data_IF_266543439361
#
_entry.id   IF_266543439361
#
_cell.length_a   1.000
_cell.length_b   1.000
_cell.length_c   1.000
_cell.angle_alpha   90.00
_cell.angle_beta   90.00
_cell.angle_gamma   90.00
#
_symmetry.space_group_name_H-M   'P 1'
#
loop_
_entity.id
_entity.type
_entity.pdbx_description
1 polymer ?
#
# COMPACT_ATOMS: atom_id res chain seq x y z
N UNK A 1 -10.28 0.60 -14.27
CA UNK A 1 -11.08 0.10 -12.98
C UNK A 1 -11.18 -1.21 -13.33
N UNK A 2 -11.85 -1.98 -12.32
CA UNK A 2 -11.67 -3.39 -12.55
C UNK A 2 -13.02 -4.16 -12.86
N UNK A 3 -14.08 -4.94 -13.67
CA UNK A 3 -14.91 -4.67 -13.80
C UNK A 3 -15.98 -5.20 -13.10
N UNK A 4 -15.70 -6.11 -11.98
CA UNK A 4 -15.94 -6.90 -10.88
C UNK A 4 -16.85 -6.60 -10.16
N UNK A 5 -16.82 -4.92 -9.71
CA UNK A 5 -17.04 -4.37 -8.32
C UNK A 5 -17.08 -2.77 -8.63
N UNK A 6 -17.75 -2.49 -9.60
CA UNK A 6 -18.03 -0.72 -9.79
C UNK A 6 -18.66 -0.51 -8.62
N UNK A 7 -19.98 -1.05 -8.19
CA UNK A 7 -20.49 -1.13 -7.46
C UNK A 7 -19.98 -0.46 -5.23
N UNK A 8 -18.90 -1.92 -5.73
CA UNK A 8 -18.36 -1.43 -4.65
C UNK A 8 -17.69 -0.41 -4.27
N UNK A 9 -16.53 0.32 -5.33
CA UNK A 9 -16.11 1.40 -5.58
C UNK A 9 -17.00 2.67 -4.78
N UNK A 10 -18.20 2.40 -6.09
CA UNK A 10 -18.93 3.70 -5.54
C UNK A 10 -19.53 3.68 -3.92
N UNK A 11 -19.93 2.92 -3.73
CA UNK A 11 -20.56 2.55 -2.56
C UNK A 11 -19.35 2.92 -1.44
N UNK A 12 -18.40 2.18 -1.44
CA UNK A 12 -17.43 2.59 -0.61
C UNK A 12 -16.60 4.51 -0.62
N UNK A 13 -17.14 4.89 -1.68
CA UNK A 13 -16.53 6.40 -2.20
C UNK A 13 -17.85 6.92 -2.00
N UNK A 14 -18.69 6.61 -1.51
CA UNK A 14 -20.10 7.24 -0.87
C UNK A 14 -19.86 7.37 0.43
N UNK A 15 -19.71 6.08 0.81
CA UNK A 15 -19.47 6.01 2.23
C UNK A 15 -18.22 6.93 3.60
N UNK A 16 -16.86 7.24 1.98
CA UNK A 16 -16.42 8.13 2.76
C UNK A 16 -16.69 9.22 2.75
N UNK A 17 -17.29 9.73 1.92
CA UNK A 17 -18.18 10.95 2.17
C UNK A 17 -18.95 11.71 2.81
N UNK A 18 -20.10 10.60 3.39
CA UNK A 18 -20.82 10.22 3.90
C UNK A 18 -20.45 10.31 5.29
N UNK A 19 -19.74 9.47 6.15
CA UNK A 19 -18.99 9.24 7.34
C UNK A 19 -18.24 9.62 7.43
N UNK A 20 -17.32 10.39 6.84
CA UNK A 20 -16.22 11.08 7.08
C UNK A 20 -16.06 12.10 6.67
N UNK A 21 -17.20 12.90 5.29
CA UNK A 21 -16.73 14.15 5.48
C UNK A 21 -15.74 13.89 4.15
N UNK A 22 -15.36 13.19 3.75
CA UNK A 22 -13.88 13.62 2.53
C UNK A 22 -14.43 13.97 1.49
N UNK A 23 -14.40 14.82 0.66
CA UNK A 23 -14.61 15.36 -0.71
C UNK A 23 -14.03 14.35 -1.41
N UNK A 24 -14.94 13.94 -2.32
CA UNK A 24 -14.31 12.59 -3.62
C UNK A 24 -14.88 13.18 -4.92
N UNK A 25 -14.22 13.22 -5.56
CA UNK A 25 -14.79 12.83 -7.25
C UNK A 25 -14.47 11.45 -8.20
N UNK A 26 -15.14 10.80 -8.92
CA UNK A 26 -14.93 9.44 -9.10
C UNK A 26 -14.35 10.20 -10.94
N UNK A 27 -13.78 8.81 -11.20
CA UNK A 27 -12.99 9.24 -12.30
C UNK A 27 -13.51 7.99 -13.35
N UNK A 28 -14.17 7.93 -14.51
CA UNK A 28 -14.61 6.81 -15.42
C UNK A 28 -15.93 7.39 -16.20
N UNK A 29 -16.67 5.90 -16.68
CA UNK A 29 -17.69 6.32 -17.70
C UNK A 29 -18.88 6.72 -17.10
N UNK A 30 -19.74 7.13 -17.10
CA UNK A 30 -21.03 7.86 -16.33
C UNK A 30 -22.23 7.00 -16.66
N UNK A 31 -22.14 6.19 -17.74
CA UNK A 31 -22.83 5.41 -17.98
C UNK A 31 -22.57 3.85 -16.86
N UNK A 32 -21.54 4.02 -17.16
CA UNK A 32 -20.76 2.46 -16.10
C UNK A 32 -20.54 2.97 -14.73
N UNK A 33 -21.02 3.57 -14.43
CA UNK A 33 -20.61 4.33 -12.80
C UNK A 33 -21.93 4.22 -12.02
N UNK A 34 -23.01 4.27 -12.80
CA UNK A 34 -24.18 4.28 -12.16
C UNK A 34 -24.43 5.50 -11.44
N UNK A 35 -25.43 5.34 -9.88
CA UNK A 35 -25.89 6.23 -9.35
C UNK A 35 -24.66 6.36 -8.63
N UNK A 36 -23.94 7.88 -8.51
CA UNK A 36 -23.21 7.90 -7.99
C UNK A 36 -23.53 8.47 -6.22
N UNK A 37 -25.23 8.87 -6.05
CA UNK A 37 -25.46 9.34 -4.72
C UNK A 37 -24.90 10.70 -4.60
N UNK A 38 -24.72 11.88 -5.92
CA UNK A 38 -24.36 12.95 -5.87
C UNK A 38 -22.36 13.74 -5.74
N UNK A 39 -22.39 12.52 -6.04
CA UNK A 39 -20.58 12.42 -5.48
C UNK A 39 -20.29 13.06 -7.32
N UNK A 40 -19.35 13.94 -7.80
CA UNK A 40 -19.15 14.54 -9.20
C UNK A 40 -18.10 13.20 -10.09
N UNK A 41 -18.25 13.68 -10.90
CA UNK A 41 -17.82 12.73 -11.84
C UNK A 41 -16.79 13.45 -13.19
N UNK A 42 -15.45 13.27 -13.06
CA UNK A 42 -14.76 13.09 -13.85
C UNK A 42 -14.85 12.05 -15.10
N UNK A 43 -15.17 12.63 -16.34
CA UNK A 43 -15.76 11.70 -17.51
C UNK A 43 -14.77 10.80 -18.02
N UNK A 44 -14.27 9.91 -18.31
CA UNK A 44 -12.78 9.30 -19.00
C UNK A 44 -13.74 7.81 -20.06
N UNK A 45 -13.38 7.80 -21.22
CA UNK A 45 -14.04 7.16 -21.99
C UNK A 45 -13.45 5.66 -22.09
N UNK A 46 -12.14 5.42 -21.78
CA UNK A 46 -11.34 5.02 -21.53
C UNK A 46 -11.04 3.90 -20.69
N UNK A 47 -10.60 2.57 -20.57
CA UNK A 47 -10.42 1.77 -19.16
C UNK A 47 -9.43 0.71 -19.59
N UNK A 48 -8.06 1.18 -19.23
CA UNK A 48 -7.19 0.01 -18.84
C UNK A 48 -7.51 -1.38 -17.87
N UNK A 49 -7.30 -2.31 -19.16
CA UNK A 49 -7.84 -3.75 -18.69
C UNK A 49 -6.50 -4.06 -17.55
N UNK A 50 -7.26 -5.25 -16.75
CA UNK A 50 -6.20 -5.62 -15.69
C UNK A 50 -4.96 -6.59 -16.51
N UNK A 51 -5.23 -7.18 -17.64
CA UNK A 51 -4.31 -7.76 -18.44
C UNK A 51 -3.10 -6.74 -19.23
N UNK A 52 -3.75 -5.77 -19.42
CA UNK A 52 -2.71 -4.60 -20.46
C UNK A 52 -1.46 -4.20 -19.55
N UNK A 53 -0.64 -4.22 -21.13
CA UNK A 53 0.54 -3.57 -20.69
C UNK A 53 0.43 -2.13 -20.03
N UNK A 54 0.96 -2.02 -18.90
CA UNK A 54 0.79 -0.57 -17.68
C UNK A 54 1.58 0.33 -18.89
N UNK A 55 2.78 -0.10 -19.46
CA UNK A 55 3.51 1.06 -19.73
C UNK A 55 2.89 2.42 -20.97
N UNK A 56 2.65 0.97 -21.86
CA UNK A 56 2.12 0.95 -23.23
C UNK A 56 0.46 1.58 -23.22
N UNK A 57 0.04 1.05 -22.05
CA UNK A 57 -1.28 1.52 -22.22
C UNK A 57 -1.43 2.96 -21.46
N UNK A 58 -0.86 3.25 -20.45
CA UNK A 58 -0.94 4.88 -20.45
C UNK A 58 -0.51 6.06 -21.34
N UNK A 59 0.30 5.40 -22.38
CA UNK A 59 0.77 6.79 -23.34
C UNK A 59 -0.05 6.65 -23.87
N UNK A 60 -0.86 5.33 -24.84
CA UNK A 60 -1.63 5.35 -25.77
C UNK A 60 -3.52 5.49 -25.42
N UNK A 61 -3.74 5.26 -24.34
CA UNK A 61 -4.75 5.12 -23.48
C UNK A 61 -4.98 6.43 -22.41
N UNK A 62 -4.93 7.91 -23.14
CA UNK A 62 -5.05 9.00 -22.65
C UNK A 62 -6.19 9.71 -22.78
N UNK A 63 -7.46 8.74 -22.02
CA UNK A 63 -9.07 9.38 -21.34
C UNK A 63 -8.92 8.04 -20.77
N UNK A 64 -8.23 7.34 -20.29
CA UNK A 64 -8.36 6.32 -19.77
C UNK A 64 -8.61 6.92 -17.99
N UNK A 65 -9.17 6.27 -17.41
CA UNK A 65 -9.64 6.40 -15.53
C UNK A 65 -8.61 6.74 -14.76
N UNK A 66 -7.48 5.69 -14.95
CA UNK A 66 -6.02 6.21 -14.38
C UNK A 66 -5.67 7.22 -14.87
N UNK A 67 -5.41 7.85 -15.76
CA UNK A 67 -4.72 8.71 -16.35
C UNK A 67 -5.17 10.15 -16.11
N UNK A 68 -6.67 9.75 -16.34
CA UNK A 68 -7.39 11.07 -15.99
C UNK A 68 -7.65 11.66 -14.19
N UNK A 69 -7.59 10.49 -13.40
CA UNK A 69 -7.60 10.43 -12.28
C UNK A 69 -5.89 11.28 -11.58
N UNK A 70 -4.88 10.80 -12.09
CA UNK A 70 -3.69 11.34 -12.11
C UNK A 70 -3.25 12.57 -12.90
N UNK A 71 -4.27 12.60 -13.47
CA UNK A 71 -4.37 14.49 -14.42
C UNK A 71 -4.46 15.05 -13.40
N UNK A 72 -5.67 14.84 -12.45
CA UNK A 72 -6.53 15.89 -11.53
C UNK A 72 -5.73 15.80 -10.13
N UNK A 73 -4.90 15.27 -10.29
CA UNK A 73 -3.85 15.18 -8.97
C UNK A 73 -2.34 16.32 -9.30
N UNK A 74 -2.24 15.75 -10.59
CA UNK A 74 -1.09 16.98 -11.26
C UNK A 74 -1.80 18.40 -10.91
N UNK A 75 -2.92 18.42 -11.64
CA UNK A 75 -3.39 19.47 -11.97
C UNK A 75 -4.47 20.42 -11.10
N UNK A 76 -4.29 19.96 -9.58
CA UNK A 76 -4.42 20.24 -8.42
C UNK A 76 -6.30 20.48 -8.23
N UNK A 77 -7.04 19.64 -9.29
CA UNK A 77 -7.95 19.07 -9.08
C UNK A 77 -8.62 17.89 -7.86
N UNK A 78 -7.71 17.36 -7.34
CA UNK A 78 -7.74 16.42 -6.30
C UNK A 78 -6.52 16.34 -5.88
N UNK A 79 -6.61 16.26 -4.56
CA UNK A 79 -5.10 15.90 -3.83
C UNK A 79 -4.38 14.77 -3.57
N UNK A 80 -5.14 13.76 -3.64
CA UNK A 80 -4.63 12.55 -3.86
C UNK A 80 -5.42 11.47 -4.80
N UNK A 81 -4.94 10.30 -5.33
CA UNK A 81 -5.84 9.42 -6.05
C UNK A 81 -5.85 7.58 -5.64
N UNK A 82 -6.82 6.94 -5.54
CA UNK A 82 -7.50 6.22 -4.84
C UNK A 82 -7.44 4.79 -6.29
N UNK A 83 -6.94 3.81 -6.38
CA UNK A 83 -7.12 2.77 -7.56
C UNK A 83 -7.05 1.66 -7.12
N UNK A 84 -8.17 0.76 -7.63
CA UNK A 84 -8.23 -0.81 -7.33
C UNK A 84 -8.18 -1.15 -8.63
N UNK A 85 -7.69 -0.79 -9.80
CA UNK A 85 -7.57 -1.18 -11.08
C UNK A 85 -6.15 -2.49 -11.34
N UNK A 86 -5.72 -2.05 -12.49
CA UNK A 86 -4.49 -2.78 -12.83
C UNK A 86 -3.12 -1.70 -11.86
N UNK A 87 -2.22 -2.36 -11.32
CA UNK A 87 -1.51 -1.99 -10.38
C UNK A 87 -0.50 -0.96 -11.11
N UNK A 88 0.52 -2.04 -12.12
CA UNK A 88 1.39 -1.56 -12.99
C UNK A 88 0.59 -0.41 -13.84
N UNK A 89 -0.29 0.22 -14.08
CA UNK A 89 -0.88 0.92 -14.78
C UNK A 89 -1.38 2.27 -13.72
N UNK A 90 -1.92 2.32 -12.62
CA UNK A 90 -1.87 2.86 -11.52
C UNK A 90 -0.67 3.64 -11.57
N UNK A 91 0.79 3.52 -11.09
CA UNK A 91 1.83 3.45 -10.68
C UNK A 91 2.48 4.21 -12.07
N UNK A 92 1.88 3.69 -13.09
CA UNK A 92 2.82 4.13 -14.11
C UNK A 92 1.81 5.73 -14.52
N UNK A 93 0.82 5.52 -14.52
CA UNK A 93 -0.02 6.96 -14.59
C UNK A 93 0.16 8.08 -13.34
N UNK A 94 0.71 7.43 -11.91
CA UNK A 94 0.87 8.23 -11.34
C UNK A 94 2.18 9.09 -11.28
N UNK A 95 2.98 8.01 -11.84
CA UNK A 95 4.23 8.44 -12.24
C UNK A 95 4.91 9.30 -13.50
N UNK A 96 3.84 8.73 -14.51
CA UNK A 96 4.07 9.91 -15.88
C UNK A 96 3.47 11.19 -15.78
N UNK A 97 2.04 10.92 -15.22
CA UNK A 97 1.30 12.59 -14.65
C UNK A 97 1.64 13.30 -14.11
N UNK A 98 1.66 12.46 -12.79
CA UNK A 98 1.55 12.92 -11.63
C UNK A 98 3.33 13.78 -11.33
N UNK A 99 3.92 13.02 -11.60
CA UNK A 99 5.58 12.85 -12.03
C UNK A 99 6.23 12.16 -9.91
N UNK A 100 7.17 12.23 -10.17
CA UNK A 100 7.91 11.85 -8.87
C UNK A 100 8.45 13.08 -7.58
N UNK A 101 8.43 12.98 -7.05
CA UNK A 101 9.20 13.92 -5.60
C UNK A 101 10.39 14.36 -6.30
N UNK A 102 11.46 15.16 -6.13
CA UNK A 102 12.55 15.74 -6.53
C UNK A 102 13.63 15.16 -5.87
N UNK A 103 14.47 14.41 -6.17
CA UNK A 103 15.52 13.71 -5.41
C UNK A 103 14.82 12.52 -5.01
N UNK A 104 13.55 11.90 -5.52
CA UNK A 104 13.40 10.57 -5.13
C UNK A 104 13.76 10.14 -6.61
N UNK A 105 14.78 8.70 -7.03
CA UNK A 105 14.87 8.21 -7.93
C UNK A 105 14.43 6.82 -8.20
N UNK A 106 13.49 6.42 -7.61
CA UNK A 106 12.25 5.77 -8.16
C UNK A 106 11.27 5.56 -7.09
N UNK A 107 9.49 5.88 -7.21
CA UNK A 107 8.44 5.26 -6.10
C UNK A 107 8.62 4.33 -6.00
N UNK A 108 8.03 3.64 -4.45
CA UNK A 108 7.71 1.70 -4.11
C UNK A 108 6.83 1.85 -3.33
N UNK A 109 6.18 0.57 -3.63
CA UNK A 109 5.04 -0.05 -2.68
C UNK A 109 5.27 0.03 -1.74
N UNK A 110 4.98 0.63 -0.40
CA UNK A 110 4.96 0.65 0.81
C UNK A 110 3.06 -0.04 1.47
N UNK A 111 3.01 -1.93 2.21
CA UNK A 111 1.93 -2.24 2.47
C UNK A 111 2.46 -2.40 3.82
N UNK A 112 1.68 -1.97 4.49
CA UNK A 112 1.58 -2.54 5.76
C UNK A 112 1.25 -4.07 6.00
N UNK A 113 2.38 -5.14 6.85
CA UNK A 113 1.91 -6.12 7.10
C UNK A 113 1.44 -6.40 8.77
N UNK A 114 0.03 -7.00 8.68
CA UNK A 114 -0.14 -6.99 10.36
C UNK A 114 0.65 -7.85 11.22
N UNK A 115 0.95 -7.15 12.35
CA UNK A 115 1.31 -7.90 13.49
C UNK A 115 0.58 -8.28 14.58
N UNK A 116 1.07 -9.06 15.37
CA UNK A 116 0.81 -9.57 16.96
C UNK A 116 0.46 -8.41 17.56
N UNK A 117 1.01 -7.28 17.46
CA UNK A 117 1.35 -6.08 18.44
C UNK A 117 -0.14 -5.03 17.89
N UNK A 118 -0.50 -4.96 17.17
CA UNK A 118 -0.99 -4.03 16.55
C UNK A 118 -0.66 -2.99 15.76
N UNK A 119 0.38 -2.81 15.96
CA UNK A 119 1.03 -1.61 14.91
C UNK A 119 1.34 -2.74 13.90
N UNK A 120 1.38 -2.47 12.39
CA UNK A 120 1.52 -3.05 11.50
C UNK A 120 3.56 -3.05 10.98
N UNK A 121 4.08 -3.81 10.70
CA UNK A 121 5.15 -3.74 9.96
C UNK A 121 5.04 -3.17 8.76
N UNK A 122 5.73 -2.03 8.10
CA UNK A 122 5.58 -1.36 6.68
C UNK A 122 6.65 -2.25 5.86
N UNK A 123 6.05 -2.75 4.58
CA UNK A 123 7.06 -3.97 4.31
C UNK A 123 7.25 -2.90 2.34
N UNK A 124 8.49 -2.60 2.41
CA UNK A 124 8.68 -1.88 1.22
C UNK A 124 9.95 -1.86 0.33
N UNK A 125 10.29 -2.55 -0.98
CA UNK A 125 9.16 -2.32 -1.62
C UNK A 125 8.67 -3.34 -2.09
N UNK A 126 7.26 -3.35 -1.61
CA UNK A 126 6.13 -4.91 -2.30
C UNK A 126 5.50 -4.86 -3.37
N UNK A 127 6.26 -4.73 -4.60
CA UNK A 127 6.22 -4.53 -6.14
C UNK A 127 6.02 -3.90 -7.45
N UNK A 128 6.75 -2.77 -6.84
CA UNK A 128 6.97 -1.08 -7.83
C UNK A 128 8.02 -1.39 -8.70
N UNK A 129 9.14 -2.31 -8.40
CA UNK A 129 10.42 -2.27 -9.19
C UNK A 129 11.30 -3.65 -9.25
N UNK A 130 11.06 -4.93 -9.97
CA UNK A 130 11.21 -6.17 -9.73
C UNK A 130 12.57 -6.36 -9.05
N UNK A 131 14.18 -5.09 -10.37
CA UNK A 131 15.37 -5.02 -9.78
C UNK A 131 15.43 -3.72 -9.15
N UNK A 132 16.22 -3.70 -8.22
CA UNK A 132 16.42 -2.17 -7.60
C UNK A 132 18.01 -2.38 -7.17
N UNK A 133 18.07 -1.35 -7.21
CA UNK A 133 19.77 -0.45 -6.81
C UNK A 133 19.68 -0.08 -5.79
N UNK A 134 20.87 -0.39 -5.04
CA UNK A 134 21.17 -0.25 -3.68
C UNK A 134 20.70 1.50 -3.17
N UNK A 135 21.62 2.35 -3.92
CA UNK A 135 20.64 3.42 -3.66
C UNK A 135 19.46 3.68 -3.54
N UNK A 136 18.27 3.12 -3.84
CA UNK A 136 17.07 3.01 -4.04
C UNK A 136 16.72 2.78 -2.89
N UNK A 137 17.22 1.28 -2.42
CA UNK A 137 16.85 0.71 -1.34
C UNK A 137 17.11 1.75 -0.13
N UNK A 138 17.67 2.50 0.01
CA UNK A 138 18.71 3.71 0.89
C UNK A 138 17.15 4.69 1.08
N UNK A 139 16.92 5.47 -0.07
CA UNK A 139 15.91 6.09 -0.29
C UNK A 139 14.28 5.21 0.26
N UNK A 140 14.21 4.28 -0.43
CA UNK A 140 13.16 3.17 0.25
C UNK A 140 12.70 3.17 1.66
N UNK A 141 13.94 3.06 2.71
CA UNK A 141 14.37 3.03 3.89
C UNK A 141 13.81 4.62 4.82
N UNK A 142 14.48 5.66 4.48
CA UNK A 142 13.91 6.72 4.37
C UNK A 142 12.61 7.12 4.27
N UNK A 143 11.87 7.08 3.02
CA UNK A 143 10.46 6.92 2.96
C UNK A 143 9.18 6.19 3.82
N UNK A 144 9.96 4.89 4.03
CA UNK A 144 9.19 4.05 4.94
C UNK A 144 9.41 4.25 6.01
N UNK A 145 10.14 5.01 6.59
CA UNK A 145 10.07 5.62 8.16
C UNK A 145 9.51 6.84 8.34
N UNK A 146 9.54 7.43 7.37
CA UNK A 146 8.61 8.26 7.25
C UNK A 146 7.24 8.18 7.28
N UNK A 147 6.55 7.18 6.68
CA UNK A 147 5.56 6.83 7.03
C UNK A 147 4.78 6.04 7.56
N UNK A 148 5.67 5.27 8.60
CA UNK A 148 4.94 4.80 9.37
C UNK A 148 5.39 5.69 10.64
N UNK A 149 6.00 6.31 10.62
CA UNK A 149 6.23 7.39 11.81
C UNK A 149 4.66 8.10 11.56
N UNK A 150 4.43 8.85 10.17
CA UNK A 150 3.12 9.80 10.04
C UNK A 150 1.70 9.32 10.34
N UNK A 151 1.85 7.75 9.78
CA UNK A 151 0.81 6.81 9.48
C UNK A 151 0.26 6.10 10.93
N UNK A 152 1.49 5.67 11.58
CA UNK A 152 1.19 4.51 12.79
C UNK A 152 2.04 4.74 13.85
N UNK A 153 2.06 6.22 13.81
CA UNK A 153 2.84 7.01 15.17
C UNK A 153 4.07 6.43 15.54
N UNK A 154 4.77 5.94 14.97
CA UNK A 154 5.95 4.97 15.52
C UNK A 154 7.02 6.39 15.73
N UNK A 155 7.49 6.28 16.75
CA UNK A 155 7.85 7.84 17.22
C UNK A 155 9.36 7.78 16.54
N UNK A 156 10.27 6.63 16.72
CA UNK A 156 11.51 6.37 16.24
C UNK A 156 11.29 4.61 15.58
N UNK A 157 11.28 4.81 14.13
CA UNK A 157 11.05 3.77 13.01
C UNK A 157 12.11 3.23 13.33
N UNK A 158 12.00 1.83 13.75
CA UNK A 158 13.27 0.81 13.69
C UNK A 158 12.99 -0.14 12.23
N UNK A 159 14.22 0.66 11.86
CA UNK A 159 14.15 -0.05 9.87
C UNK A 159 15.13 -1.56 9.68
N UNK A 160 14.87 -2.18 9.24
CA UNK A 160 15.20 -3.41 8.59
C UNK A 160 15.45 -3.84 7.34
N UNK A 161 16.31 -4.22 7.10
CA UNK A 161 17.04 -5.01 5.93
C UNK A 161 17.00 -6.05 5.60
N UNK A 162 15.84 -6.63 4.77
CA UNK A 162 15.35 -8.28 4.54
C UNK A 162 16.52 -8.95 4.14
N UNK A 163 16.57 -10.07 4.21
CA UNK A 163 17.68 -11.09 4.25
C UNK A 163 17.69 -12.18 4.42
N UNK A 164 18.28 -13.00 4.77
CA UNK A 164 18.34 -14.18 4.55
C UNK A 164 19.30 -14.97 5.89
N UNK A 165 19.67 -14.03 6.77
CA UNK A 165 20.16 -13.75 7.91
C UNK A 165 20.55 -12.49 8.14
N UNK A 166 20.60 -12.65 9.82
CA UNK A 166 20.83 -11.33 10.93
C UNK A 166 22.37 -10.90 10.60
N UNK A 167 23.17 -11.35 10.32
CA UNK A 167 24.73 -10.54 10.46
C UNK A 167 24.96 -10.07 8.57
N UNK A 168 25.17 -9.09 8.67
CA UNK A 168 25.70 -8.19 7.93
C UNK A 168 26.38 -8.62 6.59
N UNK A 169 26.98 -9.56 7.10
CA UNK A 169 27.11 -10.26 5.45
C UNK A 169 26.51 -11.14 5.17
N UNK A 170 25.23 -11.10 5.33
CA UNK A 170 24.42 -11.99 4.83
C UNK A 170 23.59 -11.93 3.29
N UNK A 171 23.22 -12.31 2.88
CA UNK A 171 21.89 -11.89 1.14
C UNK A 171 22.94 -11.89 0.19
N UNK A 172 21.91 -11.81 -0.56
CA UNK A 172 22.81 -11.12 -2.33
C UNK A 172 23.84 -10.13 -2.09
N UNK A 173 24.27 -10.01 -3.83
CA UNK A 173 24.95 -8.58 -3.78
C UNK A 173 24.24 -7.24 -3.26
N UNK A 174 23.41 -7.23 -3.78
CA UNK A 174 22.35 -5.97 -3.57
C UNK A 174 22.09 -5.70 -2.07
N UNK A 175 21.81 -7.11 -1.47
CA UNK A 175 21.45 -7.07 -0.15
C UNK A 175 22.53 -6.09 1.09
N UNK A 176 23.75 -7.09 0.57
CA UNK A 176 24.95 -6.18 0.84
C UNK A 176 25.40 -5.22 0.85
N UNK A 177 25.10 -4.55 -0.61
CA UNK A 177 25.47 -3.47 -0.68
C UNK A 177 25.23 -2.16 -0.06
N UNK A 178 23.80 -2.82 -0.16
CA UNK A 178 22.80 -1.57 0.66
C UNK A 178 22.44 -1.76 1.70
N UNK A 179 22.98 -3.01 2.40
CA UNK A 179 23.49 -2.92 4.14
C UNK A 179 24.75 -1.84 4.47
N UNK A 180 25.64 -1.66 3.51
CA UNK A 180 26.64 -0.89 3.74
C UNK A 180 26.10 0.54 3.74
N UNK A 181 25.12 0.64 2.64
CA UNK A 181 24.70 2.55 2.26
C UNK A 181 23.48 2.80 3.50
N UNK A 182 23.12 1.98 4.31
CA UNK A 182 22.29 2.19 4.91
C UNK A 182 22.91 2.34 6.48
N UNK A 183 24.10 1.81 7.08
CA UNK A 183 25.11 2.11 7.97
C UNK A 183 25.33 3.53 7.76
N UNK A 184 25.47 3.64 6.68
CA UNK A 184 26.24 5.42 6.82
C UNK A 184 25.34 6.27 7.34
N UNK A 185 23.95 6.31 6.96
CA UNK A 185 23.12 7.43 7.10
C UNK A 185 22.72 7.92 8.44
N UNK A 186 22.67 9.08 8.45
CA UNK A 186 22.24 9.35 9.89
C UNK A 186 21.05 9.47 10.25
N UNK A 187 20.68 8.06 11.03
CA UNK A 187 19.40 7.81 10.84
C UNK A 187 18.46 8.66 12.39
N UNK A 188 19.58 9.03 13.22
CA UNK A 188 19.22 10.18 14.54
C UNK A 188 18.42 11.63 14.00
N UNK A 189 19.42 11.83 12.55
CA UNK A 189 18.33 13.32 12.23
C UNK A 189 17.53 13.16 11.82
N UNK A 190 17.02 11.52 10.74
CA UNK A 190 15.80 11.06 10.57
C UNK A 190 14.58 10.67 11.77
N UNK A 191 14.84 11.09 12.79
CA UNK A 191 14.29 10.41 13.70
C UNK A 191 13.85 8.81 13.53
N UNK A 192 14.83 7.92 13.27
CA UNK A 192 14.63 7.04 13.08
C UNK A 192 15.93 5.78 13.35
N UNK A 193 16.41 4.46 13.39
CA UNK A 193 16.64 3.76 13.76
C UNK A 193 17.37 2.69 12.65
N UNK A 194 18.71 2.77 11.99
CA UNK A 194 18.68 1.10 11.39
C UNK A 194 19.05 -0.16 12.22
N UNK A 195 18.44 -0.99 12.26
CA UNK A 195 18.67 -2.15 13.02
C UNK A 195 19.23 -3.09 12.45
N UNK A 196 19.85 -3.21 11.25
CA UNK A 196 20.55 -3.93 10.47
C UNK A 196 19.61 -4.92 9.97
N UNK A 197 20.11 -6.51 9.12
CA UNK A 197 19.33 -7.41 8.58
C UNK A 197 17.97 -7.90 9.73
N UNK A 198 17.63 -8.16 8.71
CA UNK A 198 15.57 -8.76 9.23
C UNK A 198 15.44 -9.96 8.73
N UNK A 199 14.57 -11.15 9.41
CA UNK A 199 14.65 -12.18 8.63
C UNK A 199 12.83 -11.90 8.13
N UNK A 200 12.82 -13.19 6.70
CA UNK A 200 11.15 -12.83 6.43
C UNK A 200 10.19 -13.35 7.97
N UNK A 201 10.54 -13.81 9.04
CA UNK A 201 10.18 -14.26 9.83
C UNK A 201 9.48 -13.12 11.22
N UNK A 202 10.12 -11.85 11.07
CA UNK A 202 10.08 -10.70 11.45
C UNK A 202 9.40 -9.91 11.16
N UNK A 203 9.02 -9.89 9.83
CA UNK A 203 7.82 -9.42 8.71
C UNK A 203 6.54 -9.03 9.79
N UNK A 204 6.37 -10.15 10.36
CA UNK A 204 5.18 -9.90 11.55
C UNK A 204 5.50 -9.82 12.40
N UNK A 205 6.54 -9.50 13.17
CA UNK A 205 7.36 -9.77 14.22
C UNK A 205 7.37 -8.09 15.07
N UNK A 206 7.62 -7.96 16.55
CA UNK A 206 7.49 -6.59 17.29
C UNK A 206 9.01 -5.95 17.04
N UNK A 207 9.79 -6.69 16.01
CA UNK A 207 11.08 -6.10 16.37
C UNK A 207 11.23 -5.03 14.86
N UNK A 208 10.53 -5.15 13.76
CA UNK A 208 11.00 -3.93 13.09
C UNK A 208 9.54 -3.41 12.80
N UNK A 209 10.02 -1.92 12.62
CA UNK A 209 8.61 -1.11 11.73
C UNK A 209 8.65 -0.86 10.38
N UNK A 210 9.55 -0.71 10.17
CA UNK A 210 9.94 -1.03 8.09
C UNK A 210 10.66 -1.93 7.41
N UNK A 211 10.35 -3.01 7.08
CA UNK A 211 11.25 -3.82 6.33
C UNK A 211 11.52 -3.53 5.20
N UNK A 212 12.78 -3.13 4.45
CA UNK A 212 13.26 -2.86 3.25
C UNK A 212 13.44 -4.02 2.08
N UNK A 213 13.52 -4.02 1.08
CA UNK A 213 13.88 -4.94 0.59
C UNK A 213 13.29 -4.55 -1.11
N UNK A 214 13.99 -5.15 -2.07
CA UNK A 214 13.52 -4.85 -3.72
C UNK A 214 11.91 -5.36 -3.99
N UNK A 215 11.39 -4.90 -4.99
CA UNK A 215 10.27 -5.25 -5.33
C UNK A 215 9.61 -6.93 -5.65
N UNK A 216 10.63 -7.58 -6.15
CA UNK A 216 10.48 -8.74 -6.29
C UNK A 216 10.05 -9.97 -5.29
N UNK A 217 11.39 -9.49 -4.31
CA UNK A 217 11.14 -10.07 -3.31
C UNK A 217 10.16 -9.80 -1.96
N UNK A 218 9.86 -8.42 -2.37
CA UNK A 218 8.75 -8.30 -1.04
C UNK A 218 7.48 -8.27 -1.23
N UNK A 219 6.89 -8.24 -3.04
CA UNK A 219 5.47 -8.92 -3.66
C UNK A 219 5.90 -10.47 -3.08
N UNK A 220 6.33 -11.16 -3.64
CA UNK A 220 7.19 -12.83 -2.74
C UNK A 220 6.72 -12.98 -1.35
N UNK A 221 7.30 -12.01 -0.90
CA UNK A 221 6.84 -11.94 0.47
C UNK A 221 4.90 -11.79 1.35
N UNK A 222 4.87 -10.72 0.29
CA UNK A 222 3.48 -10.13 0.77
C UNK A 222 2.46 -11.68 0.14
N UNK A 223 2.27 -11.52 -1.04
CA UNK A 223 1.81 -12.84 -1.61
C UNK A 223 1.80 -14.18 -0.97
N UNK A 224 2.91 -14.34 -0.27
CA UNK A 224 3.16 -16.14 0.84
C UNK A 224 2.45 -15.58 1.86
N UNK A 225 2.36 -14.24 2.50
CA UNK A 225 2.02 -14.05 4.17
C UNK A 225 0.37 -13.92 3.55
N UNK A 226 -0.06 -13.04 2.75
CA UNK A 226 -1.58 -13.53 2.40
C UNK A 226 -2.05 -14.75 2.00
N UNK A 227 -1.20 -15.53 1.05
CA UNK A 227 -1.73 -17.34 0.52
C UNK A 227 -1.74 -17.72 1.92
N UNK A 228 -0.79 -17.52 3.29
CA UNK A 228 -0.52 -18.21 4.35
C UNK A 228 -1.50 -18.46 5.29
N UNK A 229 -2.00 -16.76 5.41
CA UNK A 229 -3.02 -16.61 6.27
C UNK A 229 -4.61 -16.95 5.86
N UNK A 230 -4.63 -17.19 4.66
CA UNK A 230 -6.26 -17.11 3.96
C UNK A 230 -6.06 -18.93 3.95
N UNK A 231 -5.53 -19.14 4.19
CA UNK A 231 -4.96 -20.99 4.13
C UNK A 231 -5.59 -21.57 5.68
N UNK A 232 -4.81 -20.83 6.25
CA UNK A 232 -5.12 -21.65 8.24
C UNK A 232 -6.64 -20.69 8.75
N UNK A 233 -6.82 -19.74 8.58
CA UNK A 233 -7.98 -19.38 8.27
C UNK A 233 -9.16 -20.37 7.47
N UNK A 234 -9.02 -20.81 6.51
CA UNK A 234 -10.06 -21.20 5.83
C UNK A 234 -9.97 -22.57 6.74
N UNK A 235 -8.65 -23.65 6.97
CA UNK A 235 -8.36 -24.84 7.52
C UNK A 235 -9.08 -24.73 8.92
N UNK A 236 -9.14 -23.47 9.49
CA UNK A 236 -9.93 -23.18 11.43
C UNK A 236 -11.29 -23.37 10.68
N UNK A 237 -11.72 -22.64 9.75
CA UNK A 237 -13.48 -22.47 9.47
C UNK A 237 -13.84 -24.44 8.97
N UNK A 238 -13.35 -24.76 8.37
CA UNK A 238 -13.11 -26.09 8.20
C UNK A 238 -13.28 -27.43 9.45
N UNK A 239 -12.51 -26.80 10.27
CA UNK A 239 -12.43 -27.68 11.66
C UNK A 239 -13.34 -27.41 12.31
N UNK A 240 -14.12 -26.03 12.50
CA UNK A 240 -15.31 -26.00 13.12
C UNK A 240 -16.54 -26.47 12.83
N UNK A 241 -16.71 -26.60 11.11
CA UNK A 241 -17.81 -27.10 10.67
C UNK A 241 -17.72 -29.02 10.57
N UNK A 242 -16.68 -29.53 11.12
CA UNK A 242 -16.60 -30.83 11.76
C UNK A 242 -17.76 -31.62 12.61
N UNK A 243 -18.17 -30.96 13.56
CA UNK A 243 -19.24 -31.74 14.09
C UNK A 243 -20.65 -30.00 14.78
N UNK A 244 -21.37 -30.83 14.92
CA UNK A 244 -22.27 -29.64 15.58
C UNK A 244 -21.88 -29.08 16.67
N UNK A 245 -21.43 -30.23 17.76
CA UNK A 245 -20.67 -29.54 18.70
C UNK A 245 -19.39 -28.76 18.69
N UNK A 246 -18.86 -28.26 17.51
CA UNK A 246 -17.57 -27.87 17.08
C UNK A 246 -18.09 -26.44 17.02
N UNK A 247 -19.29 -26.25 16.15
CA UNK A 247 -19.87 -25.72 15.28
C UNK A 247 -20.68 -24.69 16.72
N UNK A 248 -21.02 -25.35 17.28
CA UNK A 248 -21.64 -24.60 18.40
C UNK A 248 -20.54 -23.94 19.13
N UNK A 249 -19.59 -24.54 19.12
CA UNK A 249 -18.36 -23.89 20.04
C UNK A 249 -18.14 -23.05 19.63
N UNK A 250 -17.81 -22.74 17.99
CA UNK A 250 -17.22 -21.70 17.35
C UNK A 250 -18.11 -20.58 17.12
N UNK A 251 -19.22 -20.50 17.06
CA UNK A 251 -20.19 -19.60 17.28
C UNK A 251 -20.09 -18.61 18.44
N UNK A 252 -19.87 -19.67 19.71
CA UNK A 252 -19.94 -18.71 20.96
C UNK A 252 -18.50 -17.91 20.79
N UNK A 253 -17.13 -18.40 20.32
CA UNK A 253 -15.96 -17.88 20.11
C UNK A 253 -15.83 -16.61 19.28
N UNK A 254 -16.51 -16.97 17.83
CA UNK A 254 -16.94 -15.63 17.19
C UNK A 254 -16.70 -14.13 17.47
N UNK A 255 -17.47 -13.55 18.81
CA UNK A 255 -17.26 -12.56 19.37
C UNK A 255 -15.51 -12.33 19.22
N UNK A 256 -15.41 -12.94 19.90
CA UNK A 256 -13.41 -12.66 20.10
C UNK A 256 -12.77 -13.17 19.13
N UNK A 257 -12.83 -14.13 18.08
CA UNK A 257 -12.17 -13.82 17.23
C UNK A 257 -12.45 -12.66 16.20
N UNK A 258 -13.55 -12.19 15.88
CA UNK A 258 -13.75 -11.10 14.78
C UNK A 258 -12.94 -9.97 14.60
N UNK A 259 -12.05 -9.58 16.23
CA UNK A 259 -11.44 -8.20 16.53
C UNK A 259 -9.75 -8.91 15.37
N UNK A 260 -9.74 -10.54 16.07
CA UNK A 260 -8.24 -10.53 15.92
C UNK A 260 -8.33 -10.99 14.31
N UNK A 261 -9.34 -11.45 13.85
CA UNK A 261 -9.77 -11.62 12.15
C UNK A 261 -8.92 -9.83 11.39
N UNK A 262 -9.96 -9.27 11.45
CA UNK A 262 -9.66 -7.98 11.80
C UNK A 262 -8.59 -7.36 11.18
N UNK A 263 -7.84 -7.64 12.59
CA UNK A 263 -6.07 -7.22 12.77
C UNK A 263 -5.25 -7.74 11.35
N UNK A 264 -5.99 -8.98 10.92
CA UNK A 264 -4.83 -9.85 9.91
C UNK A 264 -5.51 -9.92 8.40
N UNK A 265 -6.54 -8.60 8.34
CA UNK A 265 -7.13 -8.91 7.27
C UNK A 265 -6.33 -7.16 6.77
N UNK A 266 -6.03 -7.26 5.33
CA UNK A 266 -4.96 -6.24 4.74
C UNK A 266 -5.77 -5.66 4.26
N UNK A 267 -7.26 -5.63 4.38
CA UNK A 267 -8.04 -4.19 3.30
C UNK A 267 -8.29 -3.35 4.91
N UNK A 268 -8.42 -4.06 6.13
CA UNK A 268 -8.42 -3.05 7.25
C UNK A 268 -7.32 -1.69 6.89
N UNK A 269 -6.42 -1.58 6.69
CA UNK A 269 -5.09 -1.38 6.96
C UNK A 269 -5.65 -0.03 5.30
N UNK A 270 -6.11 -0.50 4.40
CA UNK A 270 -6.82 0.52 3.45
C UNK A 270 -5.69 0.58 2.37
N UNK A 271 -5.23 -1.11 1.92
CA UNK A 271 -4.63 -0.78 0.57
C UNK A 271 -2.89 -0.31 0.80
N UNK A 272 -2.17 -0.46 -0.70
CA UNK A 272 -1.25 -0.14 -0.31
C UNK A 272 -0.96 1.05 -0.90
N UNK A 273 0.30 2.46 -0.39
CA UNK A 273 0.63 3.67 -0.82
C UNK A 273 1.79 3.64 -1.53
N UNK A 274 1.95 3.86 -2.92
CA UNK A 274 2.94 4.62 -3.87
C UNK A 274 3.88 5.48 -3.32
N UNK A 275 4.31 5.45 -2.60
CA UNK A 275 5.77 5.99 -1.92
C UNK A 275 6.43 7.05 -3.44
N UNK A 276 7.23 8.28 -2.60
CA UNK A 276 7.90 8.66 -4.22
C UNK A 276 7.50 9.91 -4.93
N UNK A 277 5.97 9.68 -5.05
CA UNK A 277 5.05 10.07 -6.25
C UNK A 277 4.80 11.70 -5.57
N UNK A 278 4.56 12.75 -6.91
CA UNK A 278 4.13 13.79 -6.38
C UNK A 278 2.73 14.38 -5.35
N UNK A 279 1.84 13.45 -5.30
CA UNK A 279 1.03 13.03 -5.14
C UNK A 279 0.40 11.67 -4.42
N UNK A 280 -0.31 11.80 -3.09
CA UNK A 280 -0.09 10.28 -2.51
C UNK A 280 -1.74 9.87 -3.27
N UNK A 281 -0.81 8.27 -3.44
CA UNK A 281 -1.44 7.40 -4.45
C UNK A 281 -2.15 6.32 -3.50
N UNK A 282 -2.85 5.77 -3.58
CA UNK A 282 -3.00 4.46 -3.08
C UNK A 282 -3.87 3.76 -3.85
N UNK A 283 -3.19 2.02 -3.63
CA UNK A 283 -3.55 0.81 -4.26
C UNK A 283 -4.42 0.06 -3.72
N UNK A 284 -5.44 0.05 -3.82
CA UNK A 284 -6.30 -1.19 -3.46
C UNK A 284 -6.21 -2.49 -4.18
N UNK A 285 -6.71 -3.55 -3.60
CA UNK A 285 -6.80 -4.82 -4.26
C UNK A 285 -7.72 -4.63 -5.33
N UNK A 286 -8.08 -5.66 -6.20
CA UNK A 286 -8.79 -5.89 -7.08
C UNK A 286 -10.05 -6.36 -7.11
N UNK A 287 -10.20 -7.08 -5.80
CA UNK A 287 -11.26 -7.67 -5.00
C UNK A 287 -11.89 -6.94 -3.85
N UNK A 288 -11.46 -5.39 -3.35
CA UNK A 288 -11.89 -4.75 -2.46
C UNK A 288 -13.23 -4.40 -2.67
N UNK A 289 -13.19 -4.60 -1.31
CA UNK A 289 -15.20 -4.74 -1.00
C UNK A 289 -15.71 -3.07 -0.64
N UNK A 290 -16.40 -2.65 -0.49
CA UNK A 290 -16.88 -1.62 -0.37
C UNK A 290 -16.08 -0.47 1.35
N UNK A 291 -16.06 -1.56 2.02
CA UNK A 291 -15.02 -1.18 3.05
C UNK A 291 -13.75 -0.79 3.07
N UNK A 292 -13.27 -1.59 2.08
CA UNK A 292 -11.57 -1.49 1.87
C UNK A 292 -11.50 -0.68 0.71
N UNK A 293 -12.63 0.14 0.48
CA UNK A 293 -12.30 1.30 -0.66
C UNK A 293 -12.51 2.32 -0.17
N UNK A 294 -13.57 2.86 0.69
CA UNK A 294 -13.90 3.39 2.01
C UNK A 294 -12.34 3.91 3.51
N UNK A 295 -11.84 2.89 3.38
CA UNK A 295 -10.71 2.84 4.29
C UNK A 295 -9.41 3.36 2.85
N UNK A 296 -9.25 2.70 1.92
CA UNK A 296 -8.31 3.27 1.01
C UNK A 296 -8.58 4.78 0.59
N UNK A 297 -9.80 5.59 0.76
CA UNK A 297 -10.25 6.92 0.39
C UNK A 297 -9.83 8.06 2.01
N UNK A 298 -10.39 7.07 3.41
CA UNK A 298 -9.64 7.92 4.34
C UNK A 298 -7.97 8.18 4.31
N UNK A 299 -7.31 6.33 3.95
CA UNK A 299 -5.65 6.54 4.07
C UNK A 299 -5.38 7.81 3.33
N UNK A 300 -5.95 7.82 1.90
CA UNK A 300 -5.48 9.37 1.04
C UNK A 300 -5.59 10.41 1.65
N UNK A 301 -6.63 11.08 2.58
CA UNK A 301 -7.24 11.32 3.47
C UNK A 301 -5.78 12.35 4.11
N UNK A 302 -6.10 11.32 4.77
CA UNK A 302 -4.38 11.13 5.77
C UNK A 302 -3.22 11.86 5.73
N UNK A 303 -3.04 10.74 4.09
CA UNK A 303 -1.69 11.16 3.91
C UNK A 303 -1.75 12.72 3.09
N UNK A 304 -2.74 13.13 2.90
CA UNK A 304 -2.39 14.65 2.50
C UNK A 304 -2.51 15.52 3.86
N UNK A 305 -3.20 14.84 4.94
CA UNK A 305 -3.51 15.82 6.01
C UNK A 305 -2.30 16.01 6.72
N UNK A 306 -1.57 14.58 6.71
CA UNK A 306 -0.28 14.25 7.47
C UNK A 306 0.92 15.43 6.76
N UNK A 307 0.56 15.62 5.05
CA UNK A 307 1.64 16.16 4.28
C UNK A 307 2.52 15.01 3.99
N UNK A 308 2.74 13.90 4.16
CA UNK A 308 3.54 12.79 4.00
C UNK A 308 4.73 13.28 2.75
N UNK A 309 3.92 13.86 1.97
CA UNK A 309 4.87 13.97 0.54
C UNK A 309 5.58 15.10 0.51
N UNK A 310 5.52 15.99 1.46
CA UNK A 310 6.32 17.42 2.03
C UNK A 310 7.55 16.79 2.58
N UNK A 311 6.76 16.26 3.82
CA UNK A 311 7.80 15.53 4.82
C UNK A 311 8.98 14.25 4.00
N UNK A 312 8.54 13.40 3.26
CA UNK A 312 9.79 12.68 1.96
C UNK A 312 10.52 13.60 1.96
N UNK A 313 9.87 14.96 0.31
CA UNK A 313 10.91 15.95 -0.16
C UNK A 313 11.66 16.38 0.86
N UNK A 314 11.91 16.63 2.02
CA UNK A 314 12.58 17.38 2.75
C UNK A 314 13.33 16.25 3.16
N UNK A 315 12.86 15.37 3.80
CA UNK A 315 14.14 14.06 3.93
C UNK A 315 15.18 13.88 3.26
N UNK A 316 14.80 13.55 1.63
CA UNK A 316 15.25 13.19 0.91
C UNK A 316 16.71 14.16 0.08
N UNK A 317 16.10 15.73 0.46
CA UNK A 317 16.44 16.64 -0.24
C UNK A 317 17.50 17.97 1.00
N UNK A 318 17.32 17.58 2.32
CA UNK A 318 17.94 17.92 3.22
C UNK A 318 18.88 17.40 3.51
#
# INVERSE_FOLDING_TARGET
>A
MCIRDRHAIVAGARRAHEENGIPVVLVGRPDEIGDTGGLPVIEASEVIAMDADPGSSVRTMKDSSLVRAAEAVRDANASAMVSAGNTGATMASALLRTGRIKGVSRPAIATPIPGPTGTPTVLLDAGANAECKSDWMVQFAQMGAIFARARFGVATPRIGLLSIGEEAGKGSPLVKETWKLLDEVDWASLGADFIGNVEGRDLMGPEVDVAVTDGFTGNVALKTLEGCARNIVGALLEAFETTEETKAAAEQLYPALLPLYKRFDADSYGGAMLLGTKGPCIISHGSSGEDAMANAISVASEMVELDVVGQIHTAING
#
